data_IF_546770206272
#
_entry.id   IF_546770206272
#
_cell.length_a   1.000
_cell.length_b   1.000
_cell.length_c   1.000
_cell.angle_alpha   90.00
_cell.angle_beta   90.00
_cell.angle_gamma   90.00
#
_symmetry.space_group_name_H-M   'P 1'
#
loop_
_entity.id
_entity.type
_entity.pdbx_description
1 polymer ?
#
# COMPACT_ATOMS: atom_id res chain seq x y z
N UNK A 1 34.63 -40.87 2.23
CA UNK A 1 33.95 -41.00 2.40
C UNK A 1 34.12 -39.87 3.80
N UNK A 2 32.85 -38.96 3.47
CA UNK A 2 32.15 -37.89 3.95
C UNK A 2 32.49 -37.01 5.64
N UNK A 3 33.48 -36.36 5.40
CA UNK A 3 33.50 -35.54 6.55
C UNK A 3 31.94 -35.11 7.27
N UNK A 4 31.73 -35.73 8.79
CA UNK A 4 30.56 -35.04 9.12
C UNK A 4 30.99 -33.32 9.69
N UNK A 5 30.10 -32.55 8.85
CA UNK A 5 30.42 -31.53 9.19
C UNK A 5 28.97 -30.86 10.27
N UNK A 6 29.53 -31.19 11.50
CA UNK A 6 28.09 -30.45 12.12
C UNK A 6 27.27 -29.28 12.12
N UNK A 7 26.50 -29.00 12.16
CA UNK A 7 25.64 -27.58 11.42
C UNK A 7 25.80 -26.64 12.42
N UNK A 8 26.07 -25.61 11.56
CA UNK A 8 26.82 -24.04 12.49
C UNK A 8 25.24 -23.52 13.43
N UNK A 9 26.11 -23.70 14.68
CA UNK A 9 25.24 -22.74 15.74
C UNK A 9 25.22 -21.16 14.83
N UNK A 10 23.82 -21.10 14.81
CA UNK A 10 23.76 -19.50 14.77
C UNK A 10 23.69 -18.80 15.88
N UNK A 11 25.23 -18.21 16.56
CA UNK A 11 25.06 -17.54 17.31
C UNK A 11 24.63 -16.18 17.36
N UNK A 12 23.50 -15.53 17.56
CA UNK A 12 22.65 -14.75 17.31
C UNK A 12 23.72 -13.17 17.65
N UNK A 13 24.23 -12.66 16.07
CA UNK A 13 24.78 -11.59 16.44
C UNK A 13 24.13 -10.88 16.89
N UNK A 14 24.46 -9.73 17.88
CA UNK A 14 23.85 -8.61 18.01
C UNK A 14 24.12 -7.50 16.87
N UNK A 15 22.73 -7.18 16.26
CA UNK A 15 22.75 -6.30 15.41
C UNK A 15 23.68 -5.13 15.51
N UNK A 16 24.35 -4.63 14.29
CA UNK A 16 25.30 -3.11 14.87
C UNK A 16 24.07 -2.17 14.85
N UNK A 17 23.62 -1.52 15.43
CA UNK A 17 22.99 -0.56 16.00
C UNK A 17 23.55 1.03 15.35
N UNK A 18 23.73 0.65 14.45
CA UNK A 18 24.29 1.72 12.80
C UNK A 18 22.81 2.54 12.91
N UNK A 19 22.21 3.35 13.57
CA UNK A 19 21.52 4.17 13.22
C UNK A 19 21.72 5.62 12.09
N UNK A 20 21.61 4.79 10.37
CA UNK A 20 21.78 5.78 9.09
C UNK A 20 20.79 5.16 8.53
N UNK A 21 20.15 4.06 8.63
CA UNK A 21 18.49 3.58 8.08
C UNK A 21 17.80 4.76 8.26
N UNK A 22 17.39 5.29 7.08
CA UNK A 22 16.17 6.71 6.66
C UNK A 22 15.09 5.77 7.40
N UNK A 23 14.59 6.36 8.71
CA UNK A 23 13.44 5.68 9.37
C UNK A 23 11.92 6.25 8.37
N UNK A 24 11.83 4.94 7.47
CA UNK A 24 10.66 5.02 7.03
C UNK A 24 9.57 4.86 7.54
N UNK A 25 9.56 6.42 8.09
CA UNK A 25 8.39 7.29 8.92
C UNK A 25 6.76 6.31 8.47
N UNK A 26 6.67 6.20 8.86
CA UNK A 26 4.79 5.44 8.65
C UNK A 26 4.04 6.57 7.95
N UNK A 27 4.22 6.76 6.51
CA UNK A 27 3.62 7.31 5.99
C UNK A 27 2.28 8.65 6.42
N UNK A 28 2.41 9.61 6.73
CA UNK A 28 1.71 10.31 7.70
C UNK A 28 0.77 10.59 6.50
N UNK A 29 -0.82 10.53 7.07
CA UNK A 29 -1.67 10.28 6.75
C UNK A 29 -2.60 12.19 6.59
N UNK A 30 -1.64 12.77 6.89
CA UNK A 30 -1.58 14.74 6.71
C UNK A 30 -1.14 14.67 5.43
N UNK A 31 -0.73 14.27 4.82
CA UNK A 31 0.21 14.24 3.08
C UNK A 31 -1.12 13.79 1.95
N UNK A 32 -2.07 13.46 2.85
CA UNK A 32 -3.38 12.98 1.85
C UNK A 32 -3.76 14.50 0.39
N UNK A 33 -3.32 13.62 -0.71
CA UNK A 33 -4.37 14.50 -1.88
C UNK A 33 -3.05 14.78 -2.68
N UNK A 34 -3.22 15.82 -3.85
CA UNK A 34 -2.46 16.71 -4.55
C UNK A 34 -3.17 16.12 -5.88
N UNK A 35 -2.43 16.89 -7.08
CA UNK A 35 -2.91 16.82 -8.50
C UNK A 35 -2.70 15.89 -8.87
N UNK A 36 -3.47 14.74 -9.80
CA UNK A 36 -3.71 14.22 -10.85
C UNK A 36 -4.14 14.49 -11.71
N UNK A 37 -3.26 13.33 -12.97
CA UNK A 37 -4.41 14.06 -14.24
C UNK A 37 -5.58 13.02 -14.24
N UNK A 38 -6.08 13.51 -15.26
CA UNK A 38 -7.46 12.72 -15.47
C UNK A 38 -7.27 11.43 -16.78
N UNK A 39 -6.25 11.86 -17.45
CA UNK A 39 -5.96 10.76 -18.50
C UNK A 39 -5.29 9.69 -17.25
N UNK A 40 -4.55 9.37 -16.39
CA UNK A 40 -3.86 9.09 -15.77
C UNK A 40 -4.88 8.07 -14.75
N UNK A 41 -6.06 8.99 -14.31
CA UNK A 41 -7.10 8.42 -13.38
C UNK A 41 -8.38 7.33 -14.72
N UNK A 42 -7.96 7.55 -15.62
CA UNK A 42 -8.82 6.94 -16.92
C UNK A 42 -8.38 5.82 -17.20
N UNK A 43 -6.79 5.98 -17.17
CA UNK A 43 -6.70 3.78 -17.12
C UNK A 43 -6.20 3.31 -15.51
N UNK A 44 -6.31 3.99 -14.65
CA UNK A 44 -6.36 2.74 -13.50
C UNK A 44 -7.30 2.21 -12.83
N UNK A 45 -6.74 1.00 -12.62
CA UNK A 45 -8.06 0.29 -11.75
C UNK A 45 -7.44 -0.28 -10.88
N UNK A 46 -8.04 -0.89 -9.84
CA UNK A 46 -7.88 -1.72 -8.71
C UNK A 46 -7.01 -2.97 -8.50
N UNK A 47 -5.26 -2.61 -7.95
CA UNK A 47 -4.37 -3.75 -7.99
C UNK A 47 -4.74 -4.82 -7.68
N UNK A 48 -6.13 -4.98 -7.05
CA UNK A 48 -6.65 -6.37 -6.86
C UNK A 48 -7.40 -7.05 -7.73
N UNK A 49 -8.39 -6.40 -8.15
CA UNK A 49 -9.28 -7.08 -8.74
C UNK A 49 -9.58 -6.63 -10.22
N UNK A 50 -8.59 -5.26 -10.91
CA UNK A 50 -8.48 -4.70 -12.32
C UNK A 50 -9.55 -4.31 -12.19
N UNK A 51 -10.95 -3.94 -11.63
CA UNK A 51 -11.62 -3.49 -11.86
C UNK A 51 -11.81 -1.60 -11.61
N UNK A 52 -12.88 -0.88 -12.08
CA UNK A 52 -12.23 0.40 -12.18
C UNK A 52 -12.73 1.30 -10.63
N UNK A 53 -11.94 2.41 -9.95
CA UNK A 53 -11.68 3.12 -9.09
C UNK A 53 -12.81 4.42 -8.83
N UNK A 54 -13.21 5.02 -8.22
CA UNK A 54 -13.91 5.92 -8.00
C UNK A 54 -12.78 7.21 -7.05
N UNK A 55 -12.95 8.48 -7.53
CA UNK A 55 -12.56 9.35 -6.85
C UNK A 55 -13.10 9.63 -5.56
N UNK A 56 -12.66 9.79 -3.97
CA UNK A 56 -13.60 10.27 -3.15
C UNK A 56 -12.95 11.06 -2.30
N UNK A 57 -13.80 11.52 -1.10
CA UNK A 57 -12.85 12.64 0.03
C UNK A 57 -12.31 13.94 -0.58
N UNK A 58 -12.54 14.09 -1.96
CA UNK A 58 -11.48 15.39 -2.59
C UNK A 58 -10.41 15.25 -3.01
N UNK A 59 -10.58 14.20 -3.39
CA UNK A 59 -8.99 13.69 -4.30
C UNK A 59 -8.33 13.26 -3.36
N UNK A 60 -8.29 11.98 -2.09
CA UNK A 60 -7.83 12.06 -1.33
C UNK A 60 -7.69 10.59 -1.56
N UNK A 61 -8.30 9.43 -1.89
CA UNK A 61 -8.50 8.15 -2.57
C UNK A 61 -9.43 8.01 -3.68
N UNK A 62 -8.85 6.48 -3.92
CA UNK A 62 -9.27 5.84 -5.05
C UNK A 62 -10.05 4.74 -4.33
N UNK A 63 -11.28 4.79 -4.27
CA UNK A 63 -12.12 3.76 -3.44
C UNK A 63 -12.33 2.74 -4.75
N UNK A 64 -12.57 1.26 -4.02
CA UNK A 64 -12.85 0.56 -5.21
C UNK A 64 -14.66 -0.01 -4.26
N UNK A 65 -15.64 0.14 -4.73
CA UNK A 65 -16.95 0.30 -4.60
C UNK A 65 -17.52 -1.40 -4.15
N UNK A 66 -16.71 -1.92 -5.05
CA UNK A 66 -16.78 -3.62 -4.38
C UNK A 66 -16.52 -4.25 -3.55
N UNK A 67 -15.32 -4.03 -2.63
CA UNK A 67 -14.84 -4.46 -1.86
C UNK A 67 -14.35 -3.68 -1.22
N UNK A 68 -15.07 -2.24 -1.18
CA UNK A 68 -14.74 -1.38 0.02
C UNK A 68 -13.20 -0.62 -0.10
N UNK A 69 -12.27 -0.68 -0.13
CA UNK A 69 -10.75 -1.28 -0.26
C UNK A 69 -10.44 0.73 -1.16
N UNK A 70 -9.43 1.07 -0.19
CA UNK A 70 -9.27 2.49 -0.74
C UNK A 70 -7.52 2.26 -0.99
N UNK A 71 -6.95 3.43 -1.77
CA UNK A 71 -5.70 3.41 -2.04
C UNK A 71 -5.90 5.16 -2.09
N UNK A 72 -4.79 5.04 -0.92
CA UNK A 72 -4.30 6.87 -0.51
C UNK A 72 -3.87 7.36 -1.78
N UNK A 73 -4.20 8.78 -2.34
CA UNK A 73 -3.17 9.81 -3.02
C UNK A 73 -2.39 10.29 -1.70
N UNK A 74 -1.06 10.60 -2.19
CA UNK A 74 -0.53 11.40 -1.08
C UNK A 74 0.58 12.25 -2.24
N UNK A 75 0.61 13.39 -2.41
CA UNK A 75 1.47 14.45 -3.25
C UNK A 75 1.18 13.84 -4.54
N UNK A 76 -0.32 13.79 -4.80
CA UNK A 76 -0.58 13.38 -6.33
C UNK A 76 -0.04 11.86 -7.18
N UNK A 77 0.66 11.16 -5.87
CA UNK A 77 1.20 9.70 -6.55
C UNK A 77 -0.30 9.21 -5.46
N UNK A 78 -1.03 8.27 -6.57
CA UNK A 78 -1.47 7.13 -6.43
C UNK A 78 -1.11 6.06 -5.56
N UNK A 79 -1.46 5.22 -4.23
CA UNK A 79 -0.31 4.13 -3.32
C UNK A 79 -1.30 3.24 -3.81
N UNK A 80 -1.29 2.43 -4.85
CA UNK A 80 -1.70 1.13 -5.34
C UNK A 80 -0.85 -0.09 -5.03
N UNK A 81 -1.01 0.11 -3.55
CA UNK A 81 -0.44 -1.19 -3.17
C UNK A 81 -1.69 -2.26 -2.56
N UNK A 82 -1.81 -3.52 -2.46
CA UNK A 82 -2.64 -4.24 -1.98
C UNK A 82 -3.04 -4.38 -0.54
N UNK A 83 -1.57 -4.18 0.04
CA UNK A 83 -1.32 -4.06 1.75
C UNK A 83 -2.34 -2.44 2.31
N UNK A 84 -2.17 -1.68 1.51
CA UNK A 84 -2.66 -0.34 1.93
C UNK A 84 -4.23 0.21 1.48
N UNK A 85 -4.47 -0.47 0.72
CA UNK A 85 -6.00 -1.26 -0.17
C UNK A 85 -6.68 -1.75 0.87
N UNK A 86 -6.34 -2.41 1.83
CA UNK A 86 -6.81 -3.52 2.68
C UNK A 86 -6.82 -2.81 4.51
N UNK A 87 -5.50 -2.18 4.64
CA UNK A 87 -5.43 -1.22 5.66
C UNK A 87 -5.95 -0.28 5.89
N UNK A 88 -6.88 -0.04 4.30
CA UNK A 88 -7.99 1.39 4.46
C UNK A 88 -9.52 1.16 4.18
N UNK A 89 -9.33 -0.41 3.93
CA UNK A 89 -11.06 -1.13 4.30
C UNK A 89 -12.09 -0.41 4.73
N UNK A 90 -13.04 -0.04 3.60
CA UNK A 90 -14.08 0.89 4.45
C UNK A 90 -15.47 -0.03 3.85
N UNK A 91 -15.67 -1.42 4.81
CA UNK A 91 -17.23 -1.86 4.27
C UNK A 91 -18.49 -0.99 4.22
N UNK A 92 -18.46 -0.32 4.72
CA UNK A 92 -19.72 0.65 4.29
C UNK A 92 -19.57 1.41 3.31
N UNK A 93 -18.61 1.68 2.50
CA UNK A 93 -18.62 2.27 0.90
C UNK A 93 -18.84 0.90 -0.04
N UNK A 94 -19.18 -0.31 0.25
CA UNK A 94 -19.21 -1.37 -0.47
C UNK A 94 -21.03 -0.78 -1.22
N UNK A 95 -20.75 -1.09 -2.73
CA UNK A 95 -22.04 -1.16 -3.54
C UNK A 95 -22.37 -2.24 -4.03
N UNK A 96 -23.51 -2.91 -4.08
CA UNK A 96 -23.82 -4.13 -4.98
C UNK A 96 -23.91 -3.26 -6.26
N UNK A 97 -23.02 -3.36 -7.23
CA UNK A 97 -23.01 -3.63 -8.44
C UNK A 97 -24.81 -4.02 -9.58
N UNK A 98 -25.46 -3.64 -9.78
CA UNK A 98 -26.96 -4.10 -10.26
C UNK A 98 -26.33 -4.46 -11.58
#
# INVERSE_FOLDING_TARGET
MDKLAGEPVYQGGSAPTGTDAPEVKPLDESELGGEISQELLDILVCPLDKGPLELIDGGKWLLNPRNGYRYPIRGGIPIMLIEEGEKYQDPSLIRATL
#
